data_IF_626344352532
#
_entry.id   IF_626344352532
#
_cell.length_a   1.000
_cell.length_b   1.000
_cell.length_c   1.000
_cell.angle_alpha   90.00
_cell.angle_beta   90.00
_cell.angle_gamma   90.00
#
_symmetry.space_group_name_H-M   'P 1'
#
loop_
_entity.id
_entity.type
_entity.pdbx_description
1 polymer ?
#
# COMPACT_ATOMS: atom_id res chain seq x y z
N UNK A 1 -14.66 7.96 -3.16
CA UNK A 1 -13.73 8.00 -2.58
C UNK A 1 -12.44 8.76 -2.77
N UNK A 2 -13.25 10.21 -2.80
CA UNK A 2 -12.45 11.25 -3.47
C UNK A 2 -10.83 11.61 -3.03
N UNK A 3 -10.82 11.57 -1.52
CA UNK A 3 -9.72 11.87 -0.96
C UNK A 3 -8.62 11.03 -0.59
N UNK A 4 -9.08 9.78 -0.93
CA UNK A 4 -8.13 8.24 -1.60
C UNK A 4 -7.52 8.60 -2.61
N UNK A 5 -8.81 8.84 -3.66
CA UNK A 5 -8.05 8.99 -5.06
C UNK A 5 -7.26 9.84 -5.34
N UNK A 6 -7.40 10.90 -4.76
CA UNK A 6 -6.31 11.87 -4.90
C UNK A 6 -4.97 11.53 -3.76
N UNK A 7 -4.84 10.95 -2.37
CA UNK A 7 -3.88 10.39 -2.66
C UNK A 7 -2.85 9.43 -3.00
N UNK A 8 -4.15 8.16 -3.22
CA UNK A 8 -3.42 7.21 -4.47
C UNK A 8 -2.45 7.93 -5.56
N UNK A 9 -2.74 8.88 -6.04
CA UNK A 9 -2.84 9.77 -7.59
C UNK A 9 -1.27 9.80 -7.12
N UNK A 10 -1.51 11.13 -6.09
CA UNK A 10 -0.10 12.08 -5.62
C UNK A 10 1.03 11.13 -5.21
N UNK A 11 0.68 10.05 -4.56
CA UNK A 11 1.84 8.42 -4.51
C UNK A 11 1.86 8.25 -5.12
N UNK A 12 1.56 7.68 -6.42
CA UNK A 12 1.98 7.23 -7.70
C UNK A 12 2.71 8.21 -8.32
N UNK A 13 2.68 9.45 -8.27
CA UNK A 13 3.02 10.29 -9.19
C UNK A 13 4.54 10.25 -8.29
N UNK A 14 4.60 10.35 -7.04
CA UNK A 14 5.91 10.65 -6.48
C UNK A 14 6.23 9.45 -6.22
N UNK A 15 6.19 8.15 -6.60
CA UNK A 15 7.02 6.95 -6.24
C UNK A 15 7.71 6.58 -7.60
N UNK A 16 6.49 6.73 -8.66
CA UNK A 16 6.86 6.83 -10.24
C UNK A 16 8.64 7.56 -10.32
N UNK A 17 8.32 8.92 -9.98
CA UNK A 17 9.41 9.88 -10.20
C UNK A 17 10.49 9.51 -9.38
N UNK A 18 10.78 8.74 -8.66
CA UNK A 18 11.37 8.49 -7.08
C UNK A 18 12.92 7.67 -8.09
N UNK A 19 14.15 8.36 -8.04
CA UNK A 19 14.83 6.99 -8.28
C UNK A 19 14.85 5.52 -8.04
N UNK A 20 14.95 5.19 -6.66
CA UNK A 20 15.29 4.39 -6.31
C UNK A 20 13.23 2.99 -6.42
N UNK A 21 12.22 4.09 -5.59
CA UNK A 21 11.42 3.44 -5.57
C UNK A 21 10.58 2.95 -7.20
N UNK A 22 10.71 3.92 -8.23
CA UNK A 22 10.62 3.97 -9.61
C UNK A 22 10.97 2.52 -10.11
N UNK A 23 12.06 2.10 -9.87
CA UNK A 23 12.59 1.06 -10.37
C UNK A 23 11.39 -0.03 -10.15
N UNK A 24 10.54 -0.04 -9.08
CA UNK A 24 9.36 -1.06 -9.42
C UNK A 24 8.34 -0.82 -10.29
N UNK A 25 8.32 0.07 -10.69
CA UNK A 25 7.46 0.51 -11.92
C UNK A 25 7.67 0.63 -13.56
N UNK A 26 9.25 -0.17 -13.77
CA UNK A 26 10.18 0.36 -14.56
C UNK A 26 9.15 -0.59 -15.81
N UNK A 27 9.23 -1.65 -15.61
CA UNK A 27 8.43 -2.63 -16.01
C UNK A 27 6.99 -2.33 -16.58
N UNK A 28 6.38 -1.43 -16.06
CA UNK A 28 5.11 -0.64 -16.38
C UNK A 28 4.40 -1.26 -15.28
N UNK A 29 2.94 -0.80 -14.86
CA UNK A 29 2.11 -1.10 -14.13
C UNK A 29 0.58 -0.78 -14.85
N UNK A 30 -0.75 -1.62 -14.11
CA UNK A 30 -2.02 -1.04 -14.75
C UNK A 30 -2.52 0.30 -15.04
N UNK A 31 -3.36 0.62 -16.00
CA UNK A 31 -3.80 1.80 -16.50
C UNK A 31 -4.86 2.59 -14.95
N UNK A 32 -5.25 1.12 -14.09
CA UNK A 32 -6.24 1.54 -13.01
C UNK A 32 -5.50 1.51 -11.81
N UNK A 33 -4.13 1.60 -12.09
CA UNK A 33 -2.99 1.17 -10.61
C UNK A 33 -3.78 2.42 -9.86
N UNK A 34 -3.71 3.67 -9.52
CA UNK A 34 -4.51 4.41 -9.18
C UNK A 34 -5.74 4.30 -8.06
N UNK A 35 -6.36 3.94 -8.72
CA UNK A 35 -8.41 3.54 -8.86
C UNK A 35 -7.75 2.16 -7.84
N UNK A 36 -6.90 1.54 -8.03
CA UNK A 36 -7.01 -0.11 -6.85
C UNK A 36 -6.36 0.43 -6.19
N UNK A 37 -5.64 0.98 -6.15
CA UNK A 37 -4.80 1.25 -4.72
C UNK A 37 -5.61 2.61 -3.54
N UNK A 38 -6.33 3.21 -4.43
CA UNK A 38 -7.36 4.26 -3.76
C UNK A 38 -8.53 2.75 -2.82
N UNK A 39 -8.68 2.05 -3.48
CA UNK A 39 -9.42 1.25 -3.16
C UNK A 39 -9.45 0.21 -2.12
N UNK A 40 -8.09 -0.49 -2.30
CA UNK A 40 -7.11 -0.72 -0.69
C UNK A 40 -6.76 -0.20 0.02
N UNK A 41 -6.63 0.96 0.06
CA UNK A 41 -6.40 2.11 0.50
C UNK A 41 -7.61 2.00 1.80
N UNK A 42 -8.85 2.00 0.92
CA UNK A 42 -9.64 2.71 1.80
C UNK A 42 -10.34 1.18 2.41
N UNK A 43 -10.70 -0.28 1.72
CA UNK A 43 -10.75 -1.41 2.51
C UNK A 43 -9.76 -1.47 3.91
N UNK A 44 -8.40 -1.09 3.80
CA UNK A 44 -7.07 -2.04 4.41
C UNK A 44 -7.94 -0.67 5.85
N UNK A 45 -8.30 0.51 5.44
CA UNK A 45 -8.63 1.24 6.67
C UNK A 45 -10.34 1.30 7.30
N UNK A 46 -10.58 0.58 7.28
CA UNK A 46 -12.07 -0.04 7.80
C UNK A 46 -13.19 0.39 6.69
N UNK A 47 -12.89 0.33 5.73
CA UNK A 47 -14.12 0.67 4.79
C UNK A 47 -14.70 -0.80 4.46
N UNK A 48 -15.72 -0.01 3.26
CA UNK A 48 -16.01 -1.61 2.63
C UNK A 48 -14.83 -2.39 1.97
N UNK A 49 -15.27 -3.80 1.28
CA UNK A 49 -14.51 -4.83 0.73
C UNK A 49 -14.53 -3.85 -0.67
N UNK A 50 -14.29 -2.98 -0.90
CA UNK A 50 -14.40 -2.13 -2.79
C UNK A 50 -13.30 -2.78 -3.05
N UNK A 51 -11.98 -3.28 -2.74
CA UNK A 51 -11.14 -4.11 -3.02
C UNK A 51 -10.99 -5.35 -3.77
N UNK A 52 -11.11 -5.89 -2.95
CA UNK A 52 -11.70 -7.85 -2.73
C UNK A 52 -12.56 -8.13 -3.28
N UNK A 53 -13.74 -6.78 -3.36
CA UNK A 53 -15.33 -7.43 -3.89
C UNK A 53 -14.80 -7.26 -5.81
N UNK A 54 -13.85 -6.47 -6.60
CA UNK A 54 -13.63 -5.90 -7.36
C UNK A 54 -12.77 -6.34 -8.62
N UNK A 55 -11.22 -6.28 -7.55
CA UNK A 55 -9.79 -5.98 -7.99
C UNK A 55 -9.19 -7.66 -8.05
N UNK A 56 -9.40 -7.70 -7.05
CA UNK A 56 -7.92 -9.25 -6.52
C UNK A 56 -7.93 -9.06 -4.83
N UNK A 57 -7.59 -10.16 -4.40
CA UNK A 57 -7.44 -10.43 -2.95
C UNK A 57 -6.13 -9.97 -2.63
N UNK A 58 -5.93 -10.06 -1.34
CA UNK A 58 -4.05 -10.02 -0.67
C UNK A 58 -3.21 -10.85 -1.00
N UNK A 59 -3.68 -12.00 -1.16
CA UNK A 59 -2.49 -12.84 -2.57
C UNK A 59 -1.74 -12.26 -3.47
N UNK A 60 -2.63 -11.41 -4.33
CA UNK A 60 -2.28 -10.88 -5.61
C UNK A 60 -1.40 -10.09 -5.24
N UNK A 61 -1.43 -8.82 -4.68
CA UNK A 61 -0.62 -7.89 -4.06
C UNK A 61 0.60 -8.66 -3.47
N UNK A 62 0.57 -9.58 -2.79
CA UNK A 62 1.75 -9.98 -1.83
C UNK A 62 2.92 -10.56 -3.59
N UNK A 63 1.94 -10.84 -3.87
CA UNK A 63 2.81 -11.84 -5.27
C UNK A 63 3.53 -10.67 -6.14
N UNK A 64 2.89 -9.73 -6.35
CA UNK A 64 3.20 -8.76 -7.11
C UNK A 64 4.68 -8.07 -6.50
N UNK A 65 4.86 -8.41 -5.38
CA UNK A 65 5.71 -7.56 -4.66
C UNK A 65 7.20 -8.53 -3.58
N UNK A 66 6.55 -9.82 -4.36
CA UNK A 66 7.54 -10.69 -4.13
C UNK A 66 8.63 -11.46 -4.48
N UNK A 67 9.66 -12.09 -4.83
CA UNK A 67 10.83 -12.27 -5.30
C UNK A 67 11.99 -11.88 -6.19
N UNK A 68 11.95 -10.01 -5.37
CA UNK A 68 12.70 -8.76 -5.48
C UNK A 68 13.98 -9.04 -4.66
N UNK A 69 13.81 -9.92 -4.06
CA UNK A 69 14.82 -10.30 -3.04
C UNK A 69 14.72 -9.23 -1.75
N UNK A 70 15.66 -8.57 -0.59
CA UNK A 70 15.34 -8.19 0.54
C UNK A 70 15.98 -6.49 0.20
N UNK A 71 14.95 -5.57 0.23
CA UNK A 71 15.28 -4.33 -0.05
C UNK A 71 14.43 -2.94 0.83
N UNK A 72 15.55 -3.25 2.01
CA UNK A 72 15.37 -2.46 2.86
C UNK A 72 15.17 -0.48 2.63
N UNK A 73 16.07 -0.31 1.43
CA UNK A 73 16.12 1.21 1.33
C UNK A 73 15.16 1.45 0.61
N UNK A 74 14.42 0.68 -0.47
CA UNK A 74 13.27 1.42 -1.17
C UNK A 74 12.45 1.15 -0.10
N UNK A 75 12.15 0.33 0.78
CA UNK A 75 10.93 0.18 2.05
C UNK A 75 10.93 1.58 2.47
N UNK A 76 11.90 2.24 2.99
CA UNK A 76 12.38 3.30 3.92
C UNK A 76 11.88 4.30 3.24
N UNK A 77 12.42 4.65 1.37
CA UNK A 77 12.21 5.41 0.46
C UNK A 77 10.97 5.58 0.26
N UNK A 78 9.85 4.40 0.31
CA UNK A 78 8.44 4.35 -0.39
C UNK A 78 7.26 4.63 0.50
N UNK A 79 8.02 4.65 2.29
CA UNK A 79 8.12 4.68 3.30
C UNK A 79 7.65 6.55 3.58
N UNK A 80 8.56 6.99 3.05
CA UNK A 80 8.80 8.36 3.05
C UNK A 80 8.24 9.12 1.82
N UNK A 81 8.00 8.74 0.77
CA UNK A 81 7.11 9.40 -0.11
C UNK A 81 5.66 8.88 0.37
N UNK A 82 4.90 8.18 1.02
CA UNK A 82 3.74 8.19 1.28
C UNK A 82 3.55 9.16 2.22
N UNK A 83 4.32 9.31 3.21
CA UNK A 83 4.25 10.57 4.31
C UNK A 83 4.52 11.86 3.42
N UNK A 84 4.95 11.93 2.73
CA UNK A 84 5.14 13.11 1.46
C UNK A 84 3.41 13.08 0.97
N UNK A 85 2.71 12.14 0.19
CA UNK A 85 1.83 12.32 -0.26
C UNK A 85 0.79 12.89 0.64
N UNK A 86 0.50 12.11 1.48
CA UNK A 86 -0.37 12.22 2.47
C UNK A 86 -0.63 14.04 3.21
N UNK A 87 0.60 14.71 2.90
CA UNK A 87 0.43 15.98 3.02
C UNK A 87 0.28 16.82 1.86
N UNK A 88 0.38 16.25 0.37
CA UNK A 88 0.44 16.54 -0.83
C UNK A 88 -1.45 16.59 -0.82
N UNK A 89 -1.52 15.95 -0.82
CA UNK A 89 -3.10 15.32 -0.87
C UNK A 89 -4.09 15.99 -0.60
N UNK A 90 -4.18 17.12 0.26
CA UNK A 90 -4.96 17.95 1.16
C UNK A 90 -5.83 17.16 1.76
N UNK A 91 -4.99 15.84 2.64
CA UNK A 91 -6.23 14.98 4.14
C UNK A 91 -6.36 16.51 5.25
N UNK A 92 -7.13 16.48 6.05
CA UNK A 92 -7.29 17.19 6.84
C UNK A 92 -5.86 17.68 7.64
N UNK A 93 -5.61 18.59 8.40
CA UNK A 93 -4.70 19.09 8.75
C UNK A 93 -4.78 18.81 10.33
N UNK A 94 -4.24 17.44 10.22
CA UNK A 94 -4.54 16.45 11.73
C UNK A 94 -3.19 15.83 11.80
N UNK A 95 -2.53 16.04 13.08
CA UNK A 95 -1.34 14.94 13.22
C UNK A 95 -2.18 13.45 13.63
N UNK A 96 -2.53 12.76 14.44
CA UNK A 96 -2.88 11.80 14.50
C UNK A 96 -3.18 11.07 13.52
N UNK A 97 -3.79 11.89 12.72
CA UNK A 97 -4.24 11.34 11.42
C UNK A 97 -3.04 10.80 10.22
N UNK A 98 -2.27 12.35 10.25
CA UNK A 98 -0.83 11.88 9.51
C UNK A 98 -0.07 10.94 10.14
N UNK A 99 0.72 10.35 11.39
CA UNK A 99 0.80 9.58 12.27
C UNK A 99 0.06 8.26 11.60
N UNK A 100 -0.48 7.99 11.99
CA UNK A 100 -1.82 6.62 11.91
C UNK A 100 -1.41 6.24 10.33
N UNK A 101 -2.04 6.78 9.51
CA UNK A 101 -1.21 6.26 7.92
C UNK A 101 -0.02 6.24 7.65
N UNK A 102 1.07 6.82 8.15
CA UNK A 102 2.08 6.46 8.23
C UNK A 102 2.50 5.18 9.03
N UNK A 103 2.15 5.03 10.16
CA UNK A 103 2.58 3.92 10.48
C UNK A 103 1.59 2.46 9.61
N UNK A 104 0.52 3.00 8.96
CA UNK A 104 0.06 1.71 8.67
C UNK A 104 0.66 0.90 7.30
N UNK A 105 1.16 2.44 6.51
CA UNK A 105 2.36 2.18 5.42
C UNK A 105 2.99 1.10 5.87
N UNK A 106 3.89 1.61 6.70
CA UNK A 106 5.15 1.58 7.47
C UNK A 106 4.96 -0.33 7.60
N UNK A 107 4.12 -0.32 8.59
CA UNK A 107 3.76 -1.46 8.91
C UNK A 107 3.38 -2.67 7.75
N UNK A 108 2.63 -2.24 6.84
CA UNK A 108 2.05 -3.19 5.40
C UNK A 108 3.26 -3.53 4.42
N UNK A 109 4.34 -2.46 4.57
CA UNK A 109 5.85 -2.49 3.71
C UNK A 109 6.13 -3.97 4.23
N UNK A 110 6.95 -3.32 5.29
CA UNK A 110 7.70 -4.48 6.71
C UNK A 110 7.14 -6.17 6.88
N UNK A 111 5.92 -5.84 6.83
CA UNK A 111 5.54 -7.02 7.49
C UNK A 111 4.35 -7.67 6.61
N UNK A 112 4.06 -6.75 5.39
CA UNK A 112 2.89 -8.08 4.56
C UNK A 112 3.69 -8.09 3.12
N UNK A 113 3.91 -6.83 2.40
CA UNK A 113 4.07 -7.06 1.42
C UNK A 113 5.53 -7.28 1.04
N UNK A 114 7.09 -7.35 2.06
CA UNK A 114 7.83 -7.73 1.97
C UNK A 114 8.16 -9.74 2.57
N UNK A 115 7.30 -10.22 2.49
CA UNK A 115 6.94 -11.33 3.40
C UNK A 115 7.61 -12.43 2.88
N UNK A 116 7.90 -12.22 1.47
CA UNK A 116 8.14 -12.96 0.54
C UNK A 116 9.37 -12.86 -0.38
N UNK A 117 10.14 -12.34 0.28
CA UNK A 117 11.80 -12.18 -0.70
C UNK A 117 12.18 -13.00 -1.93
N UNK A 118 11.95 -14.31 -1.73
CA UNK A 118 13.18 -14.98 -2.96
C UNK A 118 11.95 -15.75 -3.61
N UNK A 119 10.73 -15.87 -3.48
CA UNK A 119 9.80 -16.12 -4.61
C UNK A 119 8.36 -16.14 -4.57
N UNK A 120 7.67 -15.88 -5.55
CA UNK A 120 6.08 -15.18 -5.11
C UNK A 120 5.25 -17.21 -5.34
N UNK A 121 5.85 -18.15 -5.49
CA UNK A 121 5.51 -18.81 -5.60
C UNK A 121 5.11 -19.37 -3.97
N UNK A 122 5.69 -19.00 -2.71
CA UNK A 122 5.56 -19.21 -1.43
C UNK A 122 4.17 -18.46 -1.18
N UNK A 123 3.87 -17.13 -1.69
CA UNK A 123 2.87 -16.50 -1.26
C UNK A 123 1.52 -17.77 -1.07
N UNK A 124 0.72 -17.60 0.01
CA UNK A 124 -0.31 -18.24 0.17
C UNK A 124 -1.83 -18.18 -0.69
N UNK A 125 -2.67 -18.55 -0.79
CA UNK A 125 -3.91 -18.56 -2.06
C UNK A 125 -4.54 -17.95 -1.28
N UNK A 126 -4.88 -17.81 0.16
CA UNK A 126 -5.68 -17.28 1.04
C UNK A 126 -5.72 -15.81 1.86
N UNK A 127 -4.99 -14.97 1.45
CA UNK A 127 -4.96 -13.98 2.24
C UNK A 127 -5.54 -12.84 1.76
N UNK A 128 -6.14 -12.20 3.02
CA UNK A 128 -7.23 -11.37 3.11
C UNK A 128 -6.79 -10.19 3.34
N UNK A 129 -6.86 -8.99 2.40
CA UNK A 129 -6.76 -7.75 3.24
C UNK A 129 -6.64 -7.30 4.22
N UNK A 130 -5.71 -6.72 4.70
CA UNK A 130 -5.29 -6.27 6.52
C UNK A 130 -6.17 -5.00 6.18
N UNK A 131 -6.40 -5.41 7.83
CA UNK A 131 -7.35 -4.04 8.20
C UNK A 131 -6.64 -3.71 9.40
N UNK A 132 -6.79 -2.03 9.33
CA UNK A 132 -5.95 -1.06 10.20
C UNK A 132 -6.80 -0.20 11.20
N UNK A 133 -6.51 -0.06 12.18
CA UNK A 133 -7.77 1.00 12.91
C UNK A 133 -6.61 2.11 13.65
N UNK A 134 -7.18 3.08 14.01
CA UNK A 134 -6.43 4.35 14.74
C UNK A 134 -5.14 3.82 15.44
N UNK A 135 -5.12 2.27 16.44
CA UNK A 135 -4.06 2.03 17.41
C UNK A 135 -3.32 0.71 16.85
N UNK A 136 -3.53 0.56 15.20
CA UNK A 136 -2.73 -0.13 14.78
C UNK A 136 -3.40 -1.12 13.91
N UNK A 137 -2.98 -2.76 13.43
CA UNK A 137 -3.19 -3.40 12.90
C UNK A 137 -4.76 -4.39 13.75
N UNK A 138 -5.41 -4.53 13.01
CA UNK A 138 -6.54 -5.31 13.81
C UNK A 138 -6.51 -7.10 13.60
N UNK A 139 -6.34 -7.65 14.45
CA UNK A 139 -6.36 -9.15 14.37
C UNK A 139 -7.66 -9.67 14.34
N UNK A 140 -7.86 -10.41 13.15
CA UNK A 140 -8.78 -11.73 13.25
C UNK A 140 -10.42 -10.69 12.29
N UNK A 141 -9.70 -9.93 11.74
CA UNK A 141 -11.12 -9.38 10.68
C UNK A 141 -11.60 -10.51 10.14
N UNK A 142 -13.36 -10.57 9.63
CA UNK A 142 -13.76 -11.47 9.74
C UNK A 142 -12.90 -12.28 8.28
#
# INVERSE_FOLDING_TARGET
MPALRKLAAVWHDLAVSAPLVGHAFSHGYRDDHEERLAAYLAEALGGPAAYSERYADQSHIVRLHSGNGVHPEMDEEAIRIFADAVQTAGLPNDRELRQTLKDFWAWSMRTRLNSYPDSKDDVPGDLTVPRWSWNGPVEGAP
#
